data_IF_953463143728
#
_entry.id   IF_953463143728
#
_cell.length_a   1.000
_cell.length_b   1.000
_cell.length_c   1.000
_cell.angle_alpha   90.00
_cell.angle_beta   90.00
_cell.angle_gamma   90.00
#
_symmetry.space_group_name_H-M   'P 1'
#
loop_
_entity.id
_entity.type
_entity.pdbx_description
1 polymer ?
#
# COMPACT_ATOMS: atom_id res chain seq x y z
N UNK A 1 37.51 3.51 -58.11
CA UNK A 1 36.64 2.15 -58.37
C UNK A 1 36.13 2.06 -57.32
N UNK A 2 35.09 2.03 -57.12
CA UNK A 2 33.67 1.72 -57.58
C UNK A 2 34.10 0.16 -56.98
N UNK A 3 32.93 -0.52 -56.17
CA UNK A 3 31.75 -0.44 -56.40
C UNK A 3 30.96 -0.89 -54.78
N UNK A 4 29.48 -0.05 -54.07
CA UNK A 4 29.03 -0.43 -52.97
C UNK A 4 28.44 -2.11 -53.15
N UNK A 5 28.47 -2.79 -51.86
CA UNK A 5 27.71 -3.84 -51.72
C UNK A 5 26.45 -3.65 -50.83
N UNK A 6 24.96 -3.69 -50.78
CA UNK A 6 24.01 -2.73 -50.37
C UNK A 6 23.47 -4.18 -49.57
N UNK A 7 22.57 -3.64 -48.16
CA UNK A 7 21.96 -4.54 -47.26
C UNK A 7 20.50 -5.32 -47.71
N UNK A 8 20.36 -6.71 -47.39
CA UNK A 8 19.07 -7.20 -47.51
C UNK A 8 18.31 -7.02 -46.04
N UNK A 9 17.15 -6.38 -46.59
CA UNK A 9 16.11 -6.01 -45.59
C UNK A 9 15.04 -7.36 -45.58
N UNK A 10 14.43 -7.77 -44.85
CA UNK A 10 13.55 -8.88 -44.85
C UNK A 10 12.03 -8.34 -45.19
N UNK A 11 11.18 -8.28 -45.74
CA UNK A 11 10.11 -7.79 -45.47
C UNK A 11 9.02 -8.78 -45.68
N UNK A 12 8.23 -8.93 -44.51
CA UNK A 12 7.49 -10.07 -44.61
C UNK A 12 6.06 -9.64 -45.07
N UNK A 13 4.81 -10.02 -45.56
CA UNK A 13 4.12 -9.19 -45.98
C UNK A 13 2.46 -9.43 -44.81
N UNK A 14 1.84 -8.59 -45.37
CA UNK A 14 0.10 -8.52 -45.12
C UNK A 14 -0.51 -9.45 -45.74
N UNK A 15 -1.58 -10.19 -44.59
CA UNK A 15 -2.75 -10.83 -45.26
C UNK A 15 -4.42 -9.73 -44.86
N UNK A 16 -4.49 -9.27 -45.48
CA UNK A 16 -6.06 -8.82 -45.08
C UNK A 16 -7.11 -9.74 -46.36
N UNK A 17 -7.98 -10.27 -45.48
CA UNK A 17 -9.18 -11.00 -46.00
C UNK A 17 -10.42 -10.29 -45.91
N UNK A 18 -11.21 -9.64 -47.12
CA UNK A 18 -12.55 -9.12 -46.53
C UNK A 18 -13.71 -10.30 -46.54
N UNK A 19 -14.71 -10.08 -45.51
CA UNK A 19 -16.07 -9.56 -45.52
C UNK A 19 -16.85 -10.63 -46.11
N UNK A 20 -18.19 -10.68 -45.43
CA UNK A 20 -19.46 -10.98 -45.88
C UNK A 20 -20.33 -10.16 -45.17
N UNK A 21 -21.32 -9.65 -45.83
CA UNK A 21 -22.51 -8.71 -44.93
C UNK A 21 -24.05 -9.68 -45.27
N UNK A 22 -25.02 -9.44 -44.16
CA UNK A 22 -26.13 -9.52 -44.03
C UNK A 22 -26.99 -8.43 -44.07
N UNK A 23 -27.57 -7.93 -44.63
CA UNK A 23 -29.16 -6.76 -44.36
C UNK A 23 -30.02 -7.87 -43.66
N UNK A 24 -31.07 -7.81 -42.74
CA UNK A 24 -32.09 -6.72 -42.82
C UNK A 24 -33.15 -7.61 -41.72
N UNK A 25 -34.13 -6.89 -41.23
CA UNK A 25 -35.27 -5.54 -41.92
C UNK A 25 -35.96 -5.46 -40.52
N UNK A 26 -36.10 -4.01 -39.80
CA UNK A 26 -38.03 -4.01 -39.44
C UNK A 26 -38.61 -4.19 -38.36
N UNK A 27 -38.94 -3.44 -37.66
CA UNK A 27 -40.35 -3.33 -36.75
C UNK A 27 -40.42 -1.80 -35.61
N UNK A 28 -40.95 -0.68 -36.42
CA UNK A 28 -41.75 0.13 -35.46
C UNK A 28 -42.73 -0.01 -35.11
N UNK A 29 -42.50 0.72 -33.58
CA UNK A 29 -44.08 0.91 -33.29
C UNK A 29 -43.83 1.74 -32.34
N UNK A 30 -44.50 3.31 -32.57
CA UNK A 30 -44.80 4.49 -32.02
C UNK A 30 -46.08 4.90 -31.65
N UNK A 31 -45.86 6.05 -30.27
CA UNK A 31 -47.07 6.89 -29.94
C UNK A 31 -46.39 7.65 -29.15
N UNK A 32 -46.22 9.31 -29.36
CA UNK A 32 -47.28 10.01 -29.28
C UNK A 32 -48.13 10.04 -27.94
N UNK A 33 -48.09 10.96 -27.03
CA UNK A 33 -48.00 12.48 -27.31
C UNK A 33 -49.06 13.31 -26.89
N UNK A 34 -49.04 14.46 -25.75
CA UNK A 34 -50.11 14.91 -25.77
C UNK A 34 -50.50 15.50 -24.36
N UNK A 35 -49.79 16.64 -24.12
CA UNK A 35 -50.82 17.70 -23.15
C UNK A 35 -51.73 18.45 -23.63
N UNK A 36 -53.10 18.52 -22.83
CA UNK A 36 -54.48 19.71 -22.52
C UNK A 36 -54.33 19.98 -21.67
N UNK A 37 -55.56 20.53 -21.36
CA UNK A 37 -55.62 20.86 -20.06
C UNK A 37 -57.12 21.81 -20.74
N UNK A 38 -58.16 21.10 -19.45
CA UNK A 38 -59.44 22.06 -19.55
C UNK A 38 -60.85 21.50 -18.24
N UNK A 39 -61.49 21.84 -17.69
CA UNK A 39 -62.77 21.98 -16.97
C UNK A 39 -63.22 20.84 -16.51
N UNK A 40 -63.81 20.95 -15.34
CA UNK A 40 -64.85 20.40 -13.95
C UNK A 40 -66.10 19.61 -14.65
N UNK A 41 -66.40 18.64 -14.15
CA UNK A 41 -67.56 18.52 -13.90
C UNK A 41 -67.92 17.40 -12.73
N UNK A 42 -68.61 18.27 -11.44
CA UNK A 42 -68.94 17.55 -10.23
C UNK A 42 -70.12 16.19 -10.77
N UNK A 43 -69.23 14.89 -9.98
CA UNK A 43 -70.30 14.79 -9.81
C UNK A 43 -69.73 13.74 -7.65
N UNK A 44 -70.55 13.77 -6.96
CA UNK A 44 -70.02 13.47 -5.89
C UNK A 44 -70.54 11.83 -5.22
N UNK A 45 -69.14 11.38 -5.18
CA UNK A 45 -69.42 9.99 -4.93
C UNK A 45 -68.63 9.49 -3.65
N UNK A 46 -69.56 9.44 -2.62
CA UNK A 46 -69.12 9.63 -0.85
C UNK A 46 -67.72 8.17 -0.57
N UNK A 47 -66.61 8.38 -0.70
CA UNK A 47 -65.59 7.54 -0.54
C UNK A 47 -65.55 7.51 0.78
N UNK A 48 -65.58 6.22 1.55
CA UNK A 48 -65.29 5.26 2.78
C UNK A 48 -63.34 6.36 3.18
N UNK A 49 -63.31 6.11 4.83
CA UNK A 49 -62.15 6.88 4.56
C UNK A 49 -61.09 5.55 4.60
N UNK A 50 -60.27 5.94 3.70
CA UNK A 50 -58.99 4.70 3.23
C UNK A 50 -58.05 4.88 4.34
N UNK A 51 -57.56 3.55 5.47
CA UNK A 51 -56.76 4.01 6.94
C UNK A 51 -55.35 3.69 5.61
N UNK A 52 -54.89 5.16 6.06
CA UNK A 52 -53.28 5.02 5.26
C UNK A 52 -52.44 4.69 6.04
N UNK A 53 -52.27 2.74 6.36
CA UNK A 53 -51.55 2.35 6.83
C UNK A 53 -49.77 2.47 6.64
N UNK A 54 -49.24 3.71 7.51
CA UNK A 54 -48.16 4.18 6.90
C UNK A 54 -46.79 2.54 6.82
N UNK A 55 -46.42 2.67 6.24
CA UNK A 55 -45.35 1.50 6.10
C UNK A 55 -44.23 1.87 7.01
N UNK A 56 -44.25 0.99 8.06
CA UNK A 56 -43.01 0.89 9.37
C UNK A 56 -41.72 0.56 8.18
N UNK A 57 -41.20 1.88 8.20
CA UNK A 57 -39.89 1.96 7.54
C UNK A 57 -38.89 1.04 8.12
N UNK A 58 -38.61 0.04 8.09
CA UNK A 58 -37.83 -1.38 9.03
C UNK A 58 -36.31 -0.75 8.84
N UNK A 59 -36.17 -0.08 9.56
CA UNK A 59 -34.36 0.58 10.17
C UNK A 59 -33.44 -0.41 10.23
N UNK A 60 -33.38 -1.21 9.38
CA UNK A 60 -32.21 -2.60 9.36
C UNK A 60 -31.16 -1.92 10.22
N UNK A 61 -30.89 -1.55 11.74
CA UNK A 61 -29.71 -1.79 11.98
C UNK A 61 -28.49 -2.07 11.42
N UNK A 62 -27.94 -2.29 10.68
CA UNK A 62 -26.89 -3.12 10.01
C UNK A 62 -25.78 -3.07 11.53
N UNK A 63 -25.26 -4.10 11.54
CA UNK A 63 -23.93 -4.03 13.16
C UNK A 63 -22.86 -3.10 11.82
N UNK A 64 -21.96 -1.82 12.70
CA UNK A 64 -20.67 -2.07 11.94
C UNK A 64 -19.93 -2.75 11.51
N UNK A 65 -19.27 -2.92 10.10
CA UNK A 65 -18.62 -3.48 9.89
C UNK A 65 -17.38 -3.81 10.77
N UNK A 66 -16.86 -5.07 10.86
CA UNK A 66 -15.28 -5.78 11.62
C UNK A 66 -14.51 -5.31 10.15
N UNK A 67 -13.39 -4.58 10.56
CA UNK A 67 -12.35 -4.16 9.57
C UNK A 67 -10.98 -4.55 10.40
N UNK A 68 -10.19 -5.06 9.11
CA UNK A 68 -9.27 -5.54 9.57
C UNK A 68 -8.21 -4.13 9.97
N UNK A 69 -6.99 -4.49 10.95
CA UNK A 69 -6.72 -2.96 12.01
C UNK A 69 -5.62 -2.39 10.69
N UNK A 70 -4.84 -3.41 10.27
CA UNK A 70 -3.63 -2.81 9.50
C UNK A 70 -4.07 -2.19 7.84
N UNK A 71 -5.22 -2.82 7.51
CA UNK A 71 -5.84 -2.38 6.19
C UNK A 71 -6.92 -1.40 6.31
N UNK A 72 -7.75 -1.75 6.85
CA UNK A 72 -9.40 -0.96 7.16
C UNK A 72 -10.30 -1.32 6.34
N UNK A 73 -9.97 -2.54 5.43
CA UNK A 73 -10.39 -3.35 4.92
C UNK A 73 -11.55 -4.29 5.37
N UNK A 74 -12.78 -4.22 5.21
CA UNK A 74 -13.84 -5.42 5.71
C UNK A 74 -13.99 -6.75 5.69
N UNK A 75 -13.85 -7.45 7.20
CA UNK A 75 -13.60 -9.27 7.27
C UNK A 75 -14.84 -9.28 7.96
N UNK A 76 -15.24 -10.55 7.77
CA UNK A 76 -16.01 -11.36 7.51
C UNK A 76 -15.99 -11.87 9.29
N UNK A 77 -15.22 -12.26 9.88
CA UNK A 77 -14.45 -12.31 11.82
C UNK A 77 -13.29 -11.47 11.76
N UNK A 78 -12.82 -11.27 12.94
CA UNK A 78 -11.77 -10.50 13.92
C UNK A 78 -10.76 -11.49 13.14
N UNK A 79 -9.59 -10.72 12.81
CA UNK A 79 -8.16 -11.55 13.11
C UNK A 79 -7.81 -11.64 14.14
N UNK A 80 -7.08 -12.88 14.69
CA UNK A 80 -6.88 -12.60 15.97
C UNK A 80 -5.42 -12.93 15.72
N UNK A 81 -4.55 -13.65 14.94
CA UNK A 81 -2.81 -13.62 14.69
C UNK A 81 -2.17 -12.30 15.23
N UNK A 82 -1.07 -12.10 16.00
CA UNK A 82 0.11 -11.16 15.97
C UNK A 82 0.69 -10.36 14.38
N UNK A 83 1.11 -9.63 14.41
CA UNK A 83 1.35 -8.83 13.30
C UNK A 83 2.78 -9.97 13.28
N UNK A 84 3.45 -9.94 11.89
CA UNK A 84 4.32 -10.66 11.36
C UNK A 84 5.30 -9.47 10.34
N UNK A 85 6.20 -9.02 10.91
CA UNK A 85 7.11 -8.03 10.11
C UNK A 85 8.51 -8.87 9.67
N UNK A 86 8.61 -8.71 8.37
CA UNK A 86 9.58 -9.54 7.29
C UNK A 86 10.50 -8.32 7.26
N UNK A 87 12.24 -8.41 7.35
CA UNK A 87 12.97 -7.43 7.01
C UNK A 87 13.52 -7.87 5.23
N UNK A 88 12.93 -7.38 4.34
CA UNK A 88 13.45 -7.63 3.32
C UNK A 88 14.18 -6.60 2.39
N UNK A 89 15.23 -7.24 1.68
CA UNK A 89 16.40 -6.97 1.00
C UNK A 89 15.82 -5.95 -0.16
N UNK A 90 16.61 -4.38 -0.09
CA UNK A 90 16.52 -3.73 -1.61
C UNK A 90 17.18 -3.49 -2.17
N UNK A 91 18.62 -4.33 -1.93
CA UNK A 91 20.15 -4.00 -2.82
C UNK A 91 19.68 -4.51 -4.65
N UNK A 92 19.61 -3.98 -5.60
CA UNK A 92 19.69 -4.72 -7.20
C UNK A 92 19.67 -6.11 -7.08
N UNK A 93 20.74 -7.06 -6.44
CA UNK A 93 21.09 -8.34 -7.11
C UNK A 93 20.02 -9.02 -5.61
N UNK A 94 19.06 -8.17 -5.35
CA UNK A 94 18.02 -8.92 -4.39
C UNK A 94 16.23 -8.72 -4.79
N UNK A 95 16.42 -8.06 -6.01
CA UNK A 95 15.00 -8.00 -6.56
C UNK A 95 15.07 -8.44 -8.04
N UNK A 96 13.63 -9.20 -8.59
CA UNK A 96 12.03 -8.63 -7.95
C UNK A 96 12.26 -9.47 -6.22
N UNK A 97 11.28 -8.90 -5.39
CA UNK A 97 11.23 -9.28 -4.06
C UNK A 97 10.25 -10.83 -4.31
N UNK A 98 9.74 -11.63 -3.12
CA UNK A 98 8.80 -11.72 -2.76
C UNK A 98 7.90 -11.22 -1.63
N UNK A 99 6.60 -11.32 -1.86
CA UNK A 99 5.62 -10.66 -0.56
C UNK A 99 5.35 -9.27 -0.58
N UNK A 100 5.90 -8.74 -1.49
CA UNK A 100 5.33 -7.22 -1.30
C UNK A 100 4.20 -6.43 -1.76
N UNK A 101 3.55 -7.08 -2.39
CA UNK A 101 2.42 -7.03 -2.38
C UNK A 101 0.87 -7.94 -1.78
N UNK A 102 1.79 -8.61 -1.31
CA UNK A 102 1.09 -9.31 0.37
C UNK A 102 0.86 -8.82 1.36
N UNK A 103 2.17 -7.90 1.47
CA UNK A 103 1.94 -7.06 2.75
C UNK A 103 1.17 -5.76 2.62
N UNK A 104 0.73 -5.51 3.92
CA UNK A 104 -0.48 -4.98 4.67
C UNK A 104 0.03 -3.25 4.94
N UNK A 105 1.11 -3.22 5.57
CA UNK A 105 2.18 -2.08 5.27
C UNK A 105 3.50 -2.15 5.22
N UNK A 106 3.87 -1.69 3.96
CA UNK A 106 5.46 -1.75 4.04
C UNK A 106 6.41 -0.44 4.16
N UNK A 107 6.63 -0.59 5.44
CA UNK A 107 7.87 0.86 5.72
C UNK A 107 9.06 0.49 4.70
N UNK A 108 9.78 1.70 3.90
CA UNK A 108 10.90 1.86 3.40
C UNK A 108 11.50 2.99 4.44
N UNK A 109 12.76 2.35 4.58
CA UNK A 109 13.98 3.02 5.62
C UNK A 109 15.47 2.91 4.45
N UNK A 110 15.60 4.26 4.84
CA UNK A 110 17.20 4.03 4.81
C UNK A 110 18.22 3.49 5.44
N UNK A 111 19.18 2.84 5.27
CA UNK A 111 20.41 2.32 5.34
C UNK A 111 21.49 2.46 4.70
N UNK A 112 22.85 1.55 4.50
CA UNK A 112 24.24 2.17 3.97
C UNK A 112 23.80 2.51 2.63
N UNK A 113 23.66 3.69 2.28
CA UNK A 113 23.67 4.18 0.96
C UNK A 113 22.56 3.62 -0.23
N UNK A 114 21.65 2.38 0.64
CA UNK A 114 20.16 1.80 0.04
C UNK A 114 19.38 2.03 0.93
N UNK A 115 18.22 1.36 0.31
CA UNK A 115 16.60 1.24 1.19
C UNK A 115 16.71 0.01 1.95
N UNK A 116 15.84 -0.48 2.68
CA UNK A 116 15.24 -1.74 3.53
C UNK A 116 14.02 -1.68 3.55
N UNK A 117 13.42 -2.48 3.37
CA UNK A 117 12.05 -2.50 3.84
C UNK A 117 11.85 -3.51 5.24
N UNK A 118 10.62 -3.03 5.85
CA UNK A 118 9.68 -4.02 6.89
C UNK A 118 8.51 -3.95 6.61
N UNK A 119 8.48 -5.26 5.66
CA UNK A 119 7.05 -5.59 5.30
C UNK A 119 6.64 -6.21 6.42
N UNK A 120 5.03 -5.65 6.46
CA UNK A 120 4.16 -5.66 7.85
C UNK A 120 3.13 -6.61 7.19
N UNK A 121 2.51 -7.85 7.65
CA UNK A 121 1.56 -8.92 7.22
C UNK A 121 0.85 -9.28 8.51
N UNK A 122 -0.76 -9.23 8.23
CA UNK A 122 -1.52 -9.50 9.23
C UNK A 122 -2.95 -10.45 8.09
N UNK A 123 -3.03 -9.34 7.36
CA UNK A 123 -4.46 -10.30 6.41
C UNK A 123 -4.45 -11.15 5.64
N UNK A 124 -2.90 -11.28 4.93
CA UNK A 124 -2.57 -12.11 4.05
C UNK A 124 -1.28 -12.81 4.01
N UNK A 125 -1.19 -13.80 3.31
CA UNK A 125 0.45 -14.86 3.81
C UNK A 125 1.16 -14.58 2.76
N UNK A 126 2.56 -14.68 2.55
CA UNK A 126 3.55 -15.07 1.37
C UNK A 126 4.53 -16.29 1.91
N UNK A 127 4.85 -17.00 0.75
CA UNK A 127 5.40 -18.63 1.09
C UNK A 127 6.09 -18.62 -0.60
N UNK A 128 6.89 -18.62 -0.36
CA UNK A 128 8.13 -17.63 0.05
C UNK A 128 7.63 -16.16 0.80
N UNK A 129 8.59 -15.44 1.24
CA UNK A 129 8.56 -13.86 1.82
C UNK A 129 10.35 -13.78 1.58
N UNK A 130 10.48 -12.60 0.90
CA UNK A 130 11.99 -11.90 0.97
C UNK A 130 12.47 -11.63 -0.46
N UNK A 131 13.96 -11.34 -0.47
CA UNK A 131 14.83 -11.95 0.58
C UNK A 131 15.16 -11.35 1.98
N UNK A 132 15.13 -11.90 2.53
CA UNK A 132 15.41 -11.22 4.40
C UNK A 132 16.47 -11.02 4.29
N UNK A 133 16.83 -9.90 5.07
CA UNK A 133 17.61 -8.95 5.43
C UNK A 133 18.42 -8.41 6.95
N UNK A 134 19.39 -8.45 7.40
CA UNK A 134 19.59 -7.74 8.62
C UNK A 134 18.79 -6.40 9.02
N UNK A 135 18.07 -6.50 10.52
CA UNK A 135 17.49 -5.92 10.98
C UNK A 135 18.18 -4.68 11.30
N UNK A 136 17.89 -3.24 11.92
CA UNK A 136 18.66 -2.26 12.06
C UNK A 136 18.12 -1.41 13.50
N UNK A 137 19.02 -0.72 13.91
CA UNK A 137 18.60 0.00 15.34
C UNK A 137 17.09 0.78 15.50
N UNK A 138 16.56 1.20 14.15
CA UNK A 138 15.31 1.93 13.63
C UNK A 138 14.05 1.25 13.45
N UNK A 139 14.38 -0.75 13.87
CA UNK A 139 13.45 -1.37 13.45
C UNK A 139 12.99 -1.06 15.12
N UNK A 140 13.26 -1.29 16.17
CA UNK A 140 12.92 -0.85 17.58
C UNK A 140 12.14 0.04 17.32
N UNK A 141 12.33 0.98 17.69
CA UNK A 141 11.24 2.76 17.68
C UNK A 141 10.40 2.07 16.60
N UNK A 142 10.38 1.59 15.85
CA UNK A 142 9.31 1.32 14.25
C UNK A 142 7.75 0.59 14.74
N UNK A 143 8.85 -0.74 15.21
CA UNK A 143 7.94 -1.62 15.33
C UNK A 143 6.86 -1.55 16.44
N UNK A 144 7.87 -1.50 17.21
CA UNK A 144 6.44 -1.63 18.89
C UNK A 144 5.92 -1.23 18.92
N UNK A 145 4.75 -0.36 18.06
CA UNK A 145 3.56 0.05 17.51
C UNK A 145 2.58 -1.52 17.38
N UNK A 146 3.47 -2.24 16.87
CA UNK A 146 2.60 -3.85 16.74
C UNK A 146 2.57 -4.49 16.94
N UNK A 147 2.27 -3.97 18.68
CA UNK A 147 1.88 -4.98 20.06
C UNK A 147 2.68 -6.23 20.09
N UNK A 148 3.98 -6.26 20.29
CA UNK A 148 5.13 -7.14 20.30
C UNK A 148 5.33 -8.26 19.12
N UNK A 149 5.32 -7.43 17.88
CA UNK A 149 5.02 -8.49 16.59
C UNK A 149 6.48 -9.45 16.68
N UNK A 150 5.76 -10.35 15.84
CA UNK A 150 6.83 -11.44 15.18
C UNK A 150 7.62 -11.05 14.38
N UNK A 151 9.52 -10.95 14.62
CA UNK A 151 10.19 -10.17 13.39
C UNK A 151 11.03 -11.06 12.66
N UNK A 152 10.97 -11.49 11.60
CA UNK A 152 11.76 -12.04 10.64
C UNK A 152 12.81 -11.48 10.20
N UNK A 153 13.88 -12.03 10.19
CA UNK A 153 15.41 -11.10 9.69
C UNK A 153 16.25 -11.83 9.85
N UNK A 154 17.57 -11.60 9.05
CA UNK A 154 18.74 -12.48 8.31
C UNK A 154 19.86 -12.55 9.57
N UNK A 155 19.17 -11.31 11.13
CA UNK A 155 20.31 -11.24 11.86
C UNK A 155 21.06 -10.12 11.27
N UNK A 156 22.08 -9.20 12.54
CA UNK A 156 22.80 -8.06 12.70
C UNK A 156 23.98 -7.83 13.26
N UNK A 157 24.75 -6.47 13.56
CA UNK A 157 25.88 -6.79 14.04
C UNK A 157 25.11 -6.98 15.51
N UNK A 158 26.00 -6.94 16.77
CA UNK A 158 26.21 -7.52 18.16
C UNK A 158 25.32 -6.42 19.00
N UNK A 159 25.38 -5.05 18.59
CA UNK A 159 24.17 -4.41 19.41
C UNK A 159 23.34 -4.07 18.40
N UNK A 160 22.86 -4.58 17.36
CA UNK A 160 21.75 -4.29 17.23
C UNK A 160 20.76 -5.51 17.54
N UNK A 161 21.73 -6.91 17.56
CA UNK A 161 21.15 -8.04 17.64
C UNK A 161 20.63 -7.74 19.33
N UNK A 162 21.44 -7.49 20.26
CA UNK A 162 21.31 -7.23 21.77
C UNK A 162 19.80 -6.29 21.47
N UNK A 163 19.77 -5.06 20.60
CA UNK A 163 18.35 -4.19 20.95
C UNK A 163 17.35 -4.75 20.77
N UNK A 164 17.53 -5.66 19.49
CA UNK A 164 16.25 -6.12 18.90
C UNK A 164 15.93 -7.12 20.20
N UNK A 165 16.66 -7.95 20.78
CA UNK A 165 16.64 -9.00 21.62
C UNK A 165 15.99 -8.46 23.23
N UNK A 166 16.00 -7.12 23.44
CA UNK A 166 16.24 -6.76 24.47
C UNK A 166 14.58 -5.73 23.95
N UNK A 167 14.12 -5.96 23.06
CA UNK A 167 12.39 -4.87 22.81
C UNK A 167 11.42 -6.05 22.88
N UNK A 168 10.20 -5.53 23.00
CA UNK A 168 8.93 -6.23 22.69
C UNK A 168 8.84 -7.26 21.54
N UNK A 169 9.31 -7.20 20.09
CA UNK A 169 9.42 -7.99 19.42
C UNK A 169 9.93 -9.52 19.74
N UNK A 170 9.19 -10.49 19.02
CA UNK A 170 9.66 -12.06 19.26
C UNK A 170 10.86 -12.29 18.09
N UNK A 171 12.16 -12.58 18.40
CA UNK A 171 12.80 -12.73 17.83
C UNK A 171 13.40 -14.16 17.04
N UNK A 172 12.48 -14.04 15.52
CA UNK A 172 12.41 -15.12 14.57
C UNK A 172 13.56 -14.76 13.36
N UNK A 173 14.40 -14.65 14.01
CA UNK A 173 15.89 -14.86 13.32
C UNK A 173 16.41 -15.75 12.72
N UNK A 174 17.16 -15.64 11.44
CA UNK A 174 17.48 -17.12 10.98
C UNK A 174 18.49 -17.88 11.65
N UNK A 175 18.92 -17.22 12.58
CA UNK A 175 19.90 -18.05 13.60
C UNK A 175 18.68 -18.36 14.92
N UNK A 176 17.45 -17.88 15.04
CA UNK A 176 16.99 -18.20 16.20
C UNK A 176 15.27 -19.45 15.96
N UNK A 177 14.94 -18.93 14.21
CA UNK A 177 13.52 -20.01 13.72
C UNK A 177 14.26 -20.69 12.70
N UNK A 178 15.06 -21.15 12.22
CA UNK A 178 16.30 -21.48 10.86
C UNK A 178 14.71 -22.46 10.26
N UNK A 179 14.85 -23.86 11.17
CA UNK A 179 13.97 -24.95 10.51
C UNK A 179 12.33 -24.63 10.47
N UNK A 180 12.23 -24.21 11.77
CA UNK A 180 10.75 -24.02 12.08
C UNK A 180 10.11 -23.27 11.59
N UNK A 181 10.69 -22.26 11.19
CA UNK A 181 10.28 -20.74 9.96
C UNK A 181 10.21 -20.91 8.21
N UNK A 182 10.76 -21.69 7.83
CA UNK A 182 11.15 -22.40 6.91
C UNK A 182 12.21 -21.49 6.35
N UNK A 183 12.74 -21.29 6.50
CA UNK A 183 14.05 -20.61 6.03
C UNK A 183 14.51 -21.06 5.08
N UNK A 184 15.17 -20.87 3.73
CA UNK A 184 15.87 -21.13 2.89
C UNK A 184 16.61 -20.40 1.94
N UNK A 185 17.52 -20.90 1.05
CA UNK A 185 18.42 -20.58 0.33
C UNK A 185 18.20 -20.98 -1.08
N UNK A 186 17.46 -19.46 -1.75
CA UNK A 186 17.15 -19.36 -3.32
C UNK A 186 18.56 -19.99 -4.30
N UNK A 187 18.50 -20.72 -5.00
CA UNK A 187 19.74 -21.01 -5.83
C UNK A 187 19.96 -20.40 -6.59
N UNK A 188 18.87 -20.28 -7.37
CA UNK A 188 19.00 -18.63 -8.42
C UNK A 188 19.69 -17.71 -8.11
N UNK A 189 20.00 -17.35 -6.99
CA UNK A 189 20.87 -15.74 -6.71
C UNK A 189 21.47 -16.32 -5.61
N UNK A 190 22.46 -15.59 -5.80
CA UNK A 190 23.83 -15.40 -4.25
C UNK A 190 23.66 -14.88 -3.20
N UNK A 191 24.17 -15.53 -2.27
CA UNK A 191 24.53 -15.24 -0.71
C UNK A 191 25.27 -13.92 -0.94
N UNK A 192 24.81 -12.60 -0.07
CA UNK A 192 23.19 -12.82 1.11
C UNK A 192 22.08 -12.21 0.67
N UNK A 193 22.11 -12.15 -1.12
CA UNK A 193 20.48 -11.77 -1.35
C UNK A 193 19.99 -13.00 -1.81
N UNK A 194 19.61 -13.58 -1.18
CA UNK A 194 18.82 -14.93 -1.75
C UNK A 194 18.24 -16.12 -0.21
N UNK A 195 18.01 -15.42 0.59
CA UNK A 195 17.27 -15.96 2.16
C UNK A 195 16.06 -16.10 1.72
N UNK A 196 14.84 -16.45 2.34
CA UNK A 196 13.80 -16.60 2.20
C UNK A 196 13.40 -17.64 3.09
N UNK A 197 12.16 -17.53 3.78
CA UNK A 197 11.07 -17.78 4.71
C UNK A 197 9.90 -18.07 4.45
N UNK A 198 8.86 -18.95 4.82
CA UNK A 198 7.66 -19.11 4.67
C UNK A 198 6.78 -18.38 5.80
N UNK A 199 5.85 -17.26 5.82
CA UNK A 199 4.98 -16.48 6.91
C UNK A 199 4.14 -17.63 7.10
N UNK A 200 3.44 -18.65 6.45
CA UNK A 200 2.45 -19.54 7.45
C UNK A 200 3.24 -20.48 9.27
N UNK A 201 4.62 -20.56 8.37
CA UNK A 201 5.64 -20.97 9.40
C UNK A 201 5.76 -20.35 10.47
N UNK A 202 6.05 -19.28 10.04
CA UNK A 202 6.79 -18.38 11.42
C UNK A 202 5.39 -17.93 12.00
N UNK A 203 4.16 -17.80 11.67
CA UNK A 203 2.92 -17.75 12.91
C UNK A 203 3.04 -18.67 13.70
N UNK A 204 3.08 -19.97 13.52
CA UNK A 204 3.26 -20.88 14.06
C UNK A 204 4.50 -21.13 15.40
N UNK A 205 5.20 -19.99 15.06
CA UNK A 205 6.05 -19.60 16.41
C UNK A 205 5.48 -18.47 17.45
N UNK A 206 4.45 -17.51 16.84
CA UNK A 206 3.90 -17.06 17.83
C UNK A 206 3.60 -17.61 19.18
N UNK A 207 3.96 -16.87 20.60
CA UNK A 207 4.58 -17.18 21.61
C UNK A 207 3.06 -17.26 22.29
N UNK A 208 2.02 -18.60 23.57
CA UNK A 208 1.04 -18.36 23.90
C UNK A 208 0.62 -16.65 24.18
N UNK A 209 -0.76 -16.59 24.13
CA UNK A 209 -1.13 -15.26 24.22
C UNK A 209 -0.76 -13.79 23.38
N UNK A 210 -0.35 -13.97 22.32
CA UNK A 210 0.15 -12.98 21.59
C UNK A 210 -1.00 -12.38 20.74
N UNK A 211 -1.04 -10.83 20.99
CA UNK A 211 -2.23 -10.55 20.37
C UNK A 211 -1.89 -9.75 18.92
N UNK A 212 -3.30 -9.61 18.38
CA UNK A 212 -3.33 -8.84 16.82
C UNK A 212 -2.71 -7.43 17.30
N UNK A 213 -2.56 -6.36 16.02
CA UNK A 213 -2.14 -5.32 16.29
C UNK A 213 -3.40 -4.36 16.22
N UNK A 214 -2.75 -2.83 16.95
CA UNK A 214 -3.55 -2.22 17.11
C UNK A 214 -3.71 -1.56 15.35
N UNK A 215 -4.52 -0.56 15.41
CA UNK A 215 -4.87 0.01 14.32
C UNK A 215 -3.61 1.02 13.88
N UNK A 216 -2.78 0.92 12.77
CA UNK A 216 -1.75 1.51 12.39
C UNK A 216 -2.25 3.27 12.22
N UNK A 217 -3.03 3.56 10.82
CA UNK A 217 -4.11 4.34 10.97
C UNK A 217 -5.59 4.44 10.78
N UNK A 218 -5.74 5.69 10.41
CA UNK A 218 -7.22 5.83 10.88
C UNK A 218 -7.74 5.48 9.12
N UNK A 219 -8.73 5.11 9.04
CA UNK A 219 -9.44 4.91 7.65
C UNK A 219 -10.94 5.29 7.61
N UNK A 220 -11.16 5.90 6.14
CA UNK A 220 -12.05 6.99 5.63
C UNK A 220 -13.15 5.39 5.88
N UNK A 221 -14.49 5.84 6.17
CA UNK A 221 -16.25 4.92 5.44
C UNK A 221 -16.21 5.29 3.93
N UNK A 222 -16.98 3.95 3.78
CA UNK A 222 -17.16 3.79 2.09
C UNK A 222 -17.56 5.27 1.54
N UNK A 223 -18.69 6.02 2.26
CA UNK A 223 -19.58 6.91 2.58
C UNK A 223 -19.00 8.49 2.07
N UNK A 224 -17.70 8.59 2.88
CA UNK A 224 -17.22 9.44 3.39
C UNK A 224 -16.44 10.42 2.60
N UNK A 225 -16.84 11.79 2.44
CA UNK A 225 -16.07 12.80 1.44
C UNK A 225 -14.79 12.98 1.56
N UNK A 226 -13.66 13.09 0.77
CA UNK A 226 -12.47 13.53 0.81
C UNK A 226 -12.37 15.29 1.39
N UNK A 227 -11.47 15.53 2.52
CA UNK A 227 -12.39 16.56 2.91
C UNK A 227 -11.55 17.50 1.92
N UNK A 228 -11.80 18.72 1.39
CA UNK A 228 -10.85 20.01 0.93
C UNK A 228 -9.78 20.44 0.81
N UNK A 229 -9.14 19.94 2.29
CA UNK A 229 -7.56 19.85 1.78
C UNK A 229 -6.90 19.31 1.04
N UNK A 230 -7.36 18.11 0.89
CA UNK A 230 -6.88 17.56 -0.75
C UNK A 230 -6.78 17.66 -1.56
N UNK A 231 -5.33 17.27 -2.11
CA UNK A 231 -4.79 18.24 -3.48
C UNK A 231 -4.99 16.92 -4.57
N UNK A 232 -5.77 17.19 -5.88
CA UNK A 232 -5.29 16.25 -7.16
C UNK A 232 -3.95 16.45 -7.02
N UNK A 233 -3.31 14.51 -6.93
CA UNK A 233 -2.37 14.27 -7.25
C UNK A 233 -1.56 12.75 -8.32
N UNK A 234 -1.15 13.00 -9.64
CA UNK A 234 -0.60 12.45 -10.53
C UNK A 234 0.63 11.53 -9.13
N UNK A 235 0.80 11.51 -8.39
CA UNK A 235 1.90 10.89 -7.69
C UNK A 235 3.02 11.63 -7.19
N UNK A 236 4.19 11.23 -7.15
CA UNK A 236 5.55 11.38 -6.60
C UNK A 236 6.96 11.38 -7.17
N UNK A 237 7.65 11.46 -6.80
CA UNK A 237 9.35 11.59 -6.38
C UNK A 237 9.41 11.40 -5.74
N UNK A 238 10.79 10.81 -5.31
CA UNK A 238 11.65 10.56 -3.60
C UNK A 238 12.45 10.47 -4.11
N UNK A 239 14.28 10.50 -3.20
CA UNK A 239 15.22 10.10 -3.54
C UNK A 239 15.82 9.97 -2.00
N UNK A 240 15.61 8.13 -1.61
CA UNK A 240 15.89 7.60 -0.65
C UNK A 240 17.06 7.62 -0.50
N UNK A 241 18.26 8.12 -0.32
CA UNK A 241 19.75 8.42 -0.20
C UNK A 241 20.09 7.84 -1.44
N UNK A 242 20.55 6.84 -1.97
CA UNK A 242 20.87 6.14 -3.36
C UNK A 242 19.84 5.17 -3.60
N UNK A 243 19.06 5.33 -3.84
CA UNK A 243 17.42 5.13 -4.00
C UNK A 243 16.34 5.89 -4.70
N UNK A 244 16.13 5.81 -5.74
CA UNK A 244 15.14 7.21 -7.05
C UNK A 244 13.88 5.81 -6.57
N UNK A 245 12.76 6.42 -5.85
CA UNK A 245 11.38 6.03 -5.61
C UNK A 245 10.21 6.95 -6.62
N UNK A 246 9.85 6.55 -7.22
CA UNK A 246 8.64 7.04 -7.67
C UNK A 246 7.22 6.09 -7.56
N UNK A 247 6.20 6.83 -7.31
CA UNK A 247 4.98 6.86 -7.59
C UNK A 247 4.02 7.25 -8.06
N UNK A 248 3.14 6.37 -8.86
CA UNK A 248 2.23 6.84 -9.90
C UNK A 248 0.84 6.63 -10.14
N UNK A 249 -0.28 7.39 -9.88
CA UNK A 249 -1.75 7.15 -9.36
C UNK A 249 -1.96 6.96 -11.37
N UNK A 250 -2.89 5.30 -10.67
CA UNK A 250 -3.66 4.92 -10.99
C UNK A 250 -4.80 4.46 -11.03
N UNK A 251 -5.66 5.59 -12.17
CA UNK A 251 -7.26 5.92 -11.66
C UNK A 251 -7.89 4.11 -12.07
N UNK A 252 -7.24 3.74 -13.17
CA UNK A 252 -8.67 2.57 -13.96
C UNK A 252 -8.02 1.39 -12.41
N UNK A 253 -7.13 1.30 -11.69
CA UNK A 253 -7.12 0.29 -10.43
C UNK A 253 -7.41 0.35 -9.05
N UNK A 254 -7.64 2.24 -8.65
CA UNK A 254 -7.42 3.22 -8.05
C UNK A 254 -6.62 2.67 -6.93
N UNK A 255 -5.19 2.87 -7.28
CA UNK A 255 -3.90 2.69 -6.92
C UNK A 255 -3.08 3.09 -6.87
N UNK A 256 -1.84 3.38 -6.35
CA UNK A 256 -0.59 3.88 -7.06
C UNK A 256 0.28 2.63 -7.09
N UNK A 257 1.13 2.55 -8.15
CA UNK A 257 2.56 1.72 -8.58
C UNK A 257 3.42 2.71 -8.27
N UNK A 258 4.77 1.89 -7.92
CA UNK A 258 5.67 2.00 -8.12
C UNK A 258 6.26 1.91 -8.80
N UNK A 259 7.85 2.76 -9.36
CA UNK A 259 8.73 2.60 -10.09
C UNK A 259 9.84 2.91 -9.10
N UNK A 260 11.19 2.42 -8.84
CA UNK A 260 11.92 2.34 -8.30
C UNK A 260 13.34 2.46 -9.51
N UNK A 261 14.40 3.11 -9.46
CA UNK A 261 15.69 3.17 -10.42
C UNK A 261 15.46 3.56 -11.72
N UNK A 262 14.30 4.40 -12.34
CA UNK A 262 13.99 4.32 -13.18
C UNK A 262 13.33 3.86 -13.98
N UNK A 263 12.79 2.62 -13.04
CA UNK A 263 12.32 1.09 -13.79
C UNK A 263 11.07 0.39 -12.58
N UNK A 264 9.80 0.07 -13.87
CA UNK A 264 9.03 -0.59 -13.05
C UNK A 264 9.56 -1.43 -11.86
N UNK A 265 8.56 -1.01 -10.53
CA UNK A 265 8.97 -2.09 -9.69
C UNK A 265 8.05 -3.57 -9.50
N UNK A 266 8.68 -5.02 -9.55
CA UNK A 266 7.53 -6.27 -9.76
C UNK A 266 8.14 -6.76 -8.25
N UNK A 267 7.35 -7.47 -7.76
CA UNK A 267 7.49 -8.80 -7.09
C UNK A 267 8.16 -9.76 -8.60
N UNK A 268 8.17 -11.03 -7.92
CA UNK A 268 8.94 -12.39 -8.30
C UNK A 268 7.56 -12.71 -9.49
N UNK A 269 6.52 -12.12 -9.24
CA UNK A 269 5.56 -13.25 -10.98
C UNK A 269 5.06 -12.04 -11.51
N UNK A 270 6.17 -11.21 -11.57
CA UNK A 270 6.14 -9.61 -12.67
C UNK A 270 4.99 -9.02 -11.96
N UNK A 271 4.01 -8.98 -10.92
CA UNK A 271 3.34 -7.96 -10.80
C UNK A 271 3.91 -6.41 -10.41
N UNK A 272 3.09 -5.24 -10.57
CA UNK A 272 3.54 -4.30 -10.21
C UNK A 272 3.27 -3.97 -9.09
N UNK A 273 4.26 -3.96 -8.15
CA UNK A 273 4.80 -3.18 -6.95
C UNK A 273 3.24 -2.29 -6.64
N UNK A 274 2.57 -2.11 -5.74
CA UNK A 274 0.87 -1.31 -6.17
C UNK A 274 0.64 -0.96 -4.06
N UNK A 275 0.29 0.31 -4.57
CA UNK A 275 -0.04 0.64 -2.75
C UNK A 275 -1.71 1.58 -2.78
N UNK A 276 -2.70 1.27 -1.94
CA UNK A 276 -3.98 1.95 -1.93
C UNK A 276 -3.49 3.99 -1.35
N UNK A 277 -2.19 3.61 -0.16
CA UNK A 277 -1.91 4.92 0.15
C UNK A 277 -0.62 4.67 -0.07
N UNK A 278 -0.10 6.22 0.04
CA UNK A 278 1.68 5.99 0.46
C UNK A 278 1.78 7.47 1.51
N UNK A 279 2.50 7.11 2.38
CA UNK A 279 2.44 8.11 3.35
C UNK A 279 4.17 8.40 3.62
N UNK A 280 4.29 9.49 3.71
CA UNK A 280 6.14 9.97 3.37
C UNK A 280 6.31 10.71 4.74
N UNK A 281 7.15 10.29 5.63
CA UNK A 281 7.12 11.14 6.39
C UNK A 281 8.48 11.56 6.85
N UNK A 282 8.92 12.54 6.65
CA UNK A 282 9.98 13.57 7.14
C UNK A 282 10.75 13.21 8.52
N UNK A 283 11.66 12.26 8.50
CA UNK A 283 11.90 11.84 9.75
C UNK A 283 13.75 12.73 10.03
N UNK A 284 14.04 12.96 10.99
CA UNK A 284 15.15 13.27 11.12
C UNK A 284 16.31 11.62 11.24
N UNK A 285 17.31 11.48 10.76
CA UNK A 285 18.43 10.35 10.96
C UNK A 285 19.67 10.39 11.52
N UNK A 286 19.97 10.13 13.06
CA UNK A 286 21.29 10.14 13.40
C UNK A 286 22.19 9.01 12.70
N UNK A 287 23.10 9.78 12.96
CA UNK A 287 24.49 8.31 12.66
C UNK A 287 24.60 7.58 13.53
N UNK A 288 24.52 6.29 13.43
CA UNK A 288 25.10 5.34 14.44
C UNK A 288 26.37 4.02 13.68
N UNK A 289 27.60 4.61 13.84
CA UNK A 289 29.06 3.83 13.35
C UNK A 289 28.37 4.28 11.59
N UNK A 290 28.65 3.28 10.52
CA UNK A 290 28.17 3.67 9.00
C UNK A 290 26.93 3.89 8.93
N UNK A 291 25.31 3.20 9.93
CA UNK A 291 24.45 3.17 9.44
C UNK A 291 23.73 4.18 9.97
N UNK A 292 22.64 4.71 8.82
CA UNK A 292 22.14 5.28 9.64
C UNK A 292 20.73 4.74 10.28
N UNK A 293 20.21 6.62 11.31
CA UNK A 293 19.07 5.42 12.47
C UNK A 293 18.18 6.24 12.71
N UNK A 294 17.01 6.35 11.58
CA UNK A 294 15.43 6.77 11.62
C UNK A 294 15.04 7.33 13.29
N UNK A 295 14.72 8.48 13.56
CA UNK A 295 14.07 8.75 14.32
C UNK A 295 12.38 9.28 14.36
N UNK A 296 11.74 7.98 14.47
CA UNK A 296 10.58 8.16 14.19
C UNK A 296 9.68 8.09 15.46
N UNK A 297 10.11 8.72 16.53
CA UNK A 297 9.60 9.45 17.58
C UNK A 297 9.51 10.89 17.99
N UNK A 298 8.79 12.17 17.96
CA UNK A 298 8.76 12.83 17.82
C UNK A 298 7.48 13.70 16.85
N UNK A 299 8.10 14.68 15.88
CA UNK A 299 6.80 14.99 15.32
C UNK A 299 7.90 15.67 13.94
N UNK A 300 7.37 15.35 12.86
CA UNK A 300 7.47 16.11 11.43
C UNK A 300 6.72 16.94 10.95
N UNK A 301 7.07 16.81 9.07
CA UNK A 301 6.34 16.51 8.31
C UNK A 301 5.97 15.75 6.93
N UNK A 302 4.62 15.11 7.37
CA UNK A 302 3.80 14.30 6.79
C UNK A 302 3.27 14.51 5.23
N UNK A 303 3.49 13.74 3.97
CA UNK A 303 2.55 13.74 2.57
C UNK A 303 2.51 13.02 2.55
N UNK A 304 0.95 12.79 2.79
CA UNK A 304 -0.39 11.56 2.36
C UNK A 304 -0.96 11.35 1.11
N UNK A 305 -0.60 10.62 -0.01
CA UNK A 305 -1.71 10.19 -0.90
C UNK A 305 -2.31 9.19 -0.92
N UNK A 306 -3.45 9.22 -1.01
CA UNK A 306 -4.67 8.70 -0.94
C UNK A 306 -5.48 8.56 -1.94
N UNK A 307 -6.59 7.90 -2.56
CA UNK A 307 -7.06 7.83 -3.75
C UNK A 307 -7.31 8.86 -4.61
N UNK A 308 -5.88 9.11 -5.15
CA UNK A 308 -5.67 9.93 -5.79
C UNK A 308 -5.59 11.48 -5.83
N UNK A 309 -5.76 11.67 -4.32
CA UNK A 309 -5.03 12.98 -3.29
C UNK A 309 -4.07 13.13 -2.58
N UNK A 310 -3.33 14.29 -2.69
CA UNK A 310 -2.38 14.64 -1.80
C UNK A 310 -3.11 15.53 -0.37
N UNK A 311 -2.30 15.12 0.46
CA UNK A 311 -2.84 15.55 1.80
C UNK A 311 -1.26 15.96 2.42
N UNK A 312 -0.95 17.16 2.88
CA UNK A 312 0.09 17.55 3.49
C UNK A 312 -0.30 18.12 4.92
N UNK A 313 0.90 18.02 5.45
CA UNK A 313 0.51 18.53 7.24
C UNK A 313 1.70 17.84 7.96
N UNK A 314 1.46 17.41 8.89
CA UNK A 314 2.32 16.40 9.90
C UNK A 314 2.17 15.44 10.51
N UNK A 315 3.25 14.52 11.26
CA UNK A 315 2.82 13.57 11.81
C UNK A 315 3.37 13.59 13.30
N UNK A 316 3.20 13.37 14.57
CA UNK A 316 3.29 12.92 15.49
C UNK A 316 3.50 11.54 16.64
N UNK A 317 4.77 11.27 16.98
CA UNK A 317 4.38 10.07 17.87
C UNK A 317 5.50 10.10 19.07
N UNK A 318 4.91 10.47 20.19
CA UNK A 318 5.81 10.69 21.28
C UNK A 318 6.20 9.82 22.00
N UNK A 319 5.52 8.39 21.60
CA UNK A 319 5.40 6.99 22.35
C UNK A 319 5.50 5.98 21.22
N UNK A 320 6.83 5.15 20.86
CA UNK A 320 6.94 3.94 20.09
C UNK A 320 5.69 3.12 20.12
N UNK A 321 5.01 2.70 21.53
CA UNK A 321 4.36 1.89 21.03
C UNK A 321 2.74 1.85 21.03
N UNK A 322 2.66 3.42 20.10
CA UNK A 322 1.75 4.17 19.81
C UNK A 322 1.96 4.32 17.81
N UNK A 323 0.87 4.00 17.32
CA UNK A 323 0.75 5.05 15.84
C UNK A 323 1.21 6.31 15.88
N UNK A 324 1.43 6.26 14.50
CA UNK A 324 1.82 7.51 14.13
C UNK A 324 0.34 8.45 13.73
N UNK A 325 0.22 9.50 14.19
CA UNK A 325 -0.66 10.64 14.82
C UNK A 325 -0.70 11.58 12.92
N UNK A 326 -1.50 11.30 12.04
CA UNK A 326 -1.50 12.35 10.66
C UNK A 326 -2.14 13.00 10.56
N UNK A 327 -1.85 14.89 11.20
CA UNK A 327 -2.46 15.53 10.49
C UNK A 327 -2.48 16.49 9.65
N UNK A 328 -3.95 16.95 8.95
CA UNK A 328 -3.35 18.36 7.66
C UNK A 328 -3.24 19.69 8.00
N UNK A 329 -2.74 20.06 7.08
CA UNK A 329 -2.21 21.32 7.33
C UNK A 329 -3.51 22.19 8.52
N UNK A 330 -4.63 21.69 8.02
CA UNK A 330 -6.06 22.86 8.96
C UNK A 330 -5.81 21.95 10.75
N UNK A 331 -5.06 20.88 10.88
CA UNK A 331 -5.23 20.36 12.32
C UNK A 331 -6.15 18.81 12.22
N UNK A 332 -6.65 18.64 11.06
CA UNK A 332 -7.71 18.17 11.21
C UNK A 332 -6.82 16.33 10.76
N UNK A 333 -7.45 15.29 11.30
CA UNK A 333 -6.84 13.59 11.50
C UNK A 333 -6.83 13.31 9.86
N UNK A 334 -5.19 12.64 9.28
CA UNK A 334 -5.80 12.57 7.86
C UNK A 334 -6.07 10.77 7.59
N UNK A 335 -7.25 10.85 7.20
CA UNK A 335 -8.03 9.26 6.62
C UNK A 335 -7.66 8.92 5.55
N UNK A 336 -6.87 7.76 5.69
CA UNK A 336 -6.44 6.47 4.32
C UNK A 336 -8.03 6.16 3.87
N UNK A 337 -7.66 5.54 2.98
CA UNK A 337 -8.63 4.41 2.00
C UNK A 337 -8.06 3.08 2.49
N UNK A 338 -9.48 2.55 2.99
CA UNK A 338 -9.02 1.15 3.04
C UNK A 338 -8.36 0.30 1.84
N UNK A 339 -7.13 -0.34 2.56
CA UNK A 339 -6.17 -1.10 1.53
C UNK A 339 -4.62 -0.71 2.58
N UNK A 340 -3.74 -1.26 1.61
CA UNK A 340 -2.21 -1.44 1.68
C UNK A 340 -1.97 0.06 1.78
N UNK A 341 -0.48 -0.15 2.93
CA UNK A 341 -0.41 1.14 2.70
C UNK A 341 1.17 1.16 2.90
N UNK A 342 1.99 1.54 2.11
CA UNK A 342 3.31 2.37 1.86
C UNK A 342 3.63 3.37 2.81
N UNK A 343 4.96 3.16 3.13
CA UNK A 343 5.29 4.18 4.37
C UNK A 343 7.12 4.35 4.23
N UNK A 344 7.52 5.93 3.65
CA UNK A 344 8.67 6.26 2.98
C UNK A 344 9.35 7.10 4.25
N UNK A 345 10.31 6.86 4.86
CA UNK A 345 10.78 7.29 5.83
C UNK A 345 12.01 8.19 5.23
N UNK A 346 11.69 9.07 4.22
CA UNK A 346 12.75 10.06 3.83
C UNK A 346 13.26 11.10 4.86
N UNK A 347 14.84 11.42 4.64
CA UNK A 347 15.30 12.63 5.61
C UNK A 347 14.12 13.80 5.35
N UNK A 348 13.97 14.49 6.78
CA UNK A 348 13.99 15.88 6.67
C UNK A 348 14.81 16.63 5.66
N UNK A 349 14.20 18.06 4.70
CA UNK A 349 15.18 18.11 3.70
C UNK A 349 15.39 17.61 2.41
N UNK A 350 15.33 16.48 2.68
CA UNK A 350 15.21 15.65 1.17
C UNK A 350 13.88 15.48 0.89
N UNK A 351 13.55 16.94 0.07
CA UNK A 351 11.97 17.24 -0.61
C UNK A 351 11.88 15.50 -1.32
N UNK A 352 10.43 15.92 -1.50
CA UNK A 352 9.69 14.67 -2.67
C UNK A 352 9.43 15.72 -3.65
N UNK A 353 9.66 15.62 -4.98
CA UNK A 353 9.37 16.57 -6.17
C UNK A 353 7.80 16.17 -6.31
N UNK A 354 6.81 16.86 -6.20
CA UNK A 354 5.70 16.98 -6.85
C UNK A 354 5.21 18.19 -7.36
N UNK A 355 3.82 18.05 -8.07
CA UNK A 355 3.13 18.89 -9.35
C UNK A 355 1.80 18.46 -8.93
N UNK A 356 0.74 19.28 -8.78
CA UNK A 356 -0.35 19.06 -8.42
C UNK A 356 -1.20 18.49 -9.60
N UNK A 357 -2.06 17.54 -9.75
CA UNK A 357 -2.77 17.02 -11.34
C UNK A 357 -1.77 16.60 -11.99
N UNK A 358 -0.39 16.74 -11.94
CA UNK A 358 0.67 16.37 -13.19
C UNK A 358 1.12 15.17 -13.09
N UNK A 359 1.30 14.80 -14.53
CA UNK A 359 2.11 13.03 -14.24
C UNK A 359 3.65 13.24 -13.87
N UNK A 360 3.62 12.77 -12.76
CA UNK A 360 5.30 13.07 -12.02
C UNK A 360 6.29 12.30 -12.64
N UNK A 361 5.95 11.53 -13.89
CA UNK A 361 6.68 11.41 -15.30
C UNK A 361 7.41 12.56 -15.38
N UNK A 362 6.67 13.61 -15.38
CA UNK A 362 6.97 14.55 -16.32
C UNK A 362 8.13 15.55 -16.31
N UNK A 363 8.47 15.40 -14.39
CA UNK A 363 9.64 16.66 -13.66
C UNK A 363 10.78 15.56 -12.80
N UNK A 364 11.84 16.11 -12.80
CA UNK A 364 13.39 15.50 -12.44
C UNK A 364 13.32 15.11 -10.97
N UNK A 365 13.84 13.98 -10.53
CA UNK A 365 13.98 13.73 -8.80
C UNK A 365 14.75 14.80 -8.27
N UNK A 366 14.36 14.72 -7.03
CA UNK A 366 14.79 16.06 -6.36
C UNK A 366 16.21 15.34 -5.21
#
# INVERSE_FOLDING_TARGET
MSQRRPTVLASWRSRATTTAALLALIALAACSGGSETATDETTADTVAPATTVAEANTTTTTLPPIVAPLTGLPVDAAITRPALVVKIDNHPKARPQWGLNQADIVFEENVEMLTRFAAVFHTTDSDPVGPIRSGRKQDVDLLESFNAPLFAWSGGNAEVTKLIRASTMVDLSHSSANNEGGYRRESSRSAPHNLLADTSKLWTLAPEGAQPPQAQFIYRAADEAIPATARETGGAKLTMDGVKVLWEWNADFSRFVRSQDDKPHVDIDDVRVNAANVVVLYVQYSKSGYSPVAKTKGSGEAWVFTAGKLFQGTWERDDAAKPFTLKDTAGNPIKLTPGNTWVELTRVGKGISFLPGTDPTSFTYP
#
